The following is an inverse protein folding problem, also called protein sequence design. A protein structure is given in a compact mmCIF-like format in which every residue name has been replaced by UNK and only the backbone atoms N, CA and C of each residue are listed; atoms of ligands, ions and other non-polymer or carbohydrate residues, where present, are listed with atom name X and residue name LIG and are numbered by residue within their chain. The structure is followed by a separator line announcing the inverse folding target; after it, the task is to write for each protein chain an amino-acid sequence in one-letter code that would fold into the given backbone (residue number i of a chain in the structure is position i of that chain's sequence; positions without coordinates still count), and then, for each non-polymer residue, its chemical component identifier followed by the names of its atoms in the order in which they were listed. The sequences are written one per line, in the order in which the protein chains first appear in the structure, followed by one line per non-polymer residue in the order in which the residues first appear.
data_IF_739473709974
#
_entry.id   IF_739473709974
#
_cell.length_a   1.000
_cell.length_b   1.000
_cell.length_c   1.000
_cell.angle_alpha   90.00
_cell.angle_beta   90.00
_cell.angle_gamma   90.00
#
_symmetry.space_group_name_H-M   'P 1'
#
loop_
_entity.id
_entity.type
_entity.pdbx_description
1 polymer ?
#
# COMPACT_ATOMS: atom_id res chain seq x y z
N UNK A 1 26.92 4.43 12.34
CA UNK A 1 26.54 5.37 11.44
C UNK A 1 24.93 5.20 11.85
N UNK A 2 24.28 6.33 12.09
CA UNK A 2 22.90 6.24 11.80
C UNK A 2 22.51 5.24 11.16
N UNK A 3 21.47 4.48 11.12
CA UNK A 3 20.57 4.14 9.84
C UNK A 3 19.63 4.70 9.23
N UNK A 4 19.63 4.76 8.14
CA UNK A 4 18.77 5.77 7.31
C UNK A 4 17.05 5.70 7.49
N UNK A 5 16.75 5.09 7.93
CA UNK A 5 14.99 4.00 8.28
C UNK A 5 15.51 5.08 9.60
N UNK A 6 16.05 5.37 10.72
CA UNK A 6 16.24 5.76 11.80
C UNK A 6 15.88 7.40 11.84
N UNK A 7 16.66 7.95 11.06
CA UNK A 7 17.19 9.56 10.39
C UNK A 7 15.55 9.69 9.40
N UNK A 8 15.19 8.61 8.82
CA UNK A 8 13.75 9.17 8.07
C UNK A 8 12.74 9.43 8.86
N UNK A 9 12.43 7.98 9.95
CA UNK A 9 11.41 8.29 10.93
C UNK A 9 11.11 8.88 12.04
N UNK A 10 12.43 9.17 11.84
CA UNK A 10 12.56 10.43 13.46
C UNK A 10 12.74 12.09 12.09
N UNK A 11 12.63 12.51 10.98
CA UNK A 11 12.95 13.72 10.89
C UNK A 11 12.20 14.85 10.93
N UNK A 12 11.13 14.38 10.87
CA UNK A 12 10.14 15.43 11.01
C UNK A 12 9.63 15.85 12.45
N UNK A 13 10.03 14.69 13.16
CA UNK A 13 10.24 15.47 15.08
C UNK A 13 11.02 16.20 15.31
N UNK A 14 12.43 15.77 14.90
CA UNK A 14 13.44 16.45 15.28
C UNK A 14 14.50 15.81 14.39
N UNK A 15 14.85 16.63 13.61
CA UNK A 15 15.64 17.00 12.16
C UNK A 15 17.19 16.90 12.77
N UNK A 16 17.37 15.56 12.50
CA UNK A 16 19.19 15.10 12.74
C UNK A 16 19.90 15.23 10.95
N UNK A 17 20.26 16.48 11.12
CA UNK A 17 20.98 17.05 9.58
C UNK A 17 21.88 16.42 9.31
N UNK A 18 22.72 16.06 10.68
CA UNK A 18 24.16 15.35 10.31
C UNK A 18 23.72 14.07 10.30
N UNK A 19 23.17 13.47 10.75
CA UNK A 19 23.12 12.15 10.70
C UNK A 19 22.19 11.60 8.86
N UNK A 20 21.49 12.60 8.69
CA UNK A 20 20.78 12.69 7.59
C UNK A 20 21.64 12.93 6.18
N UNK A 21 22.52 13.81 5.98
CA UNK A 21 24.06 14.01 6.01
C UNK A 21 24.79 12.95 5.61
N UNK A 22 25.09 12.26 6.48
CA UNK A 22 25.78 11.16 6.79
C UNK A 22 24.70 9.80 5.54
N UNK A 23 23.81 9.50 5.93
CA UNK A 23 23.28 8.43 5.59
C UNK A 23 23.15 9.27 3.82
N UNK A 24 22.96 10.47 3.61
CA UNK A 24 23.04 10.66 1.88
C UNK A 24 24.46 10.53 1.36
N UNK A 25 25.46 10.79 1.93
CA UNK A 25 27.14 10.60 1.48
C UNK A 25 27.08 8.78 1.40
N UNK A 26 26.31 8.22 2.22
CA UNK A 26 26.29 6.67 1.73
C UNK A 26 25.92 6.59 0.54
N UNK A 27 24.59 6.91 0.56
CA UNK A 27 23.65 6.67 -0.35
C UNK A 27 24.16 7.19 -1.96
N UNK A 28 24.83 8.68 -1.75
CA UNK A 28 25.53 8.75 -2.78
C UNK A 28 26.59 7.86 -3.53
N UNK A 29 27.26 6.69 -2.72
CA UNK A 29 28.34 5.76 -3.01
C UNK A 29 27.39 4.60 -3.23
N UNK A 30 26.55 4.44 -3.07
CA UNK A 30 25.86 2.92 -3.99
C UNK A 30 25.80 3.44 -5.23
N UNK A 31 26.18 1.73 -6.10
CA UNK A 31 25.54 1.93 -7.13
C UNK A 31 24.31 2.13 -7.86
N UNK A 32 23.78 1.77 -7.12
CA UNK A 32 21.75 1.62 -7.50
C UNK A 32 21.35 2.28 -5.88
N UNK A 33 21.27 3.98 -6.11
CA UNK A 33 20.53 3.92 -4.71
C UNK A 33 18.78 4.11 -4.94
N UNK A 34 18.13 3.10 -4.18
CA UNK A 34 17.06 3.54 -4.91
C UNK A 34 15.92 4.94 -4.25
N UNK A 35 14.96 4.69 -5.64
CA UNK A 35 14.25 5.41 -5.85
C UNK A 35 13.34 6.53 -4.66
N UNK A 36 13.07 5.53 -3.31
CA UNK A 36 12.43 5.98 -2.17
C UNK A 36 13.77 6.97 -1.40
N UNK A 37 14.85 6.43 -1.06
CA UNK A 37 15.91 7.29 -0.86
C UNK A 37 16.22 8.58 -1.60
N UNK A 38 16.09 8.89 -2.33
CA UNK A 38 16.35 9.97 -3.26
C UNK A 38 15.25 11.12 -3.41
N UNK A 39 14.00 10.64 -3.20
CA UNK A 39 12.72 10.94 -2.84
C UNK A 39 12.70 11.42 -1.32
N UNK A 40 13.21 10.98 -0.44
CA UNK A 40 13.04 10.84 1.13
C UNK A 40 14.48 12.33 0.99
N UNK A 41 15.60 12.44 0.60
CA UNK A 41 16.37 13.29 0.66
C UNK A 41 15.59 14.55 -0.33
N UNK A 42 15.29 14.55 -1.41
CA UNK A 42 14.80 15.88 -2.16
C UNK A 42 13.43 16.28 -1.24
N UNK A 43 12.72 15.62 -0.48
CA UNK A 43 12.02 16.06 0.51
C UNK A 43 12.38 16.78 2.26
N UNK A 44 13.68 16.19 2.32
CA UNK A 44 14.18 16.70 3.43
C UNK A 44 14.72 18.41 3.02
N UNK A 45 15.16 18.13 1.71
CA UNK A 45 15.68 19.64 1.36
C UNK A 45 14.75 20.47 1.21
N UNK A 46 13.70 20.41 0.70
CA UNK A 46 12.50 21.13 0.77
C UNK A 46 11.89 21.36 1.68
N UNK A 47 12.27 20.92 2.59
CA UNK A 47 11.38 21.53 4.11
C UNK A 47 12.64 21.99 5.27
N UNK A 48 13.58 21.69 5.19
CA UNK A 48 14.44 22.18 5.96
C UNK A 48 15.82 22.54 5.35
N UNK A 49 15.68 24.29 5.64
CA UNK A 49 16.56 24.87 4.76
C UNK A 49 18.13 24.58 5.38
N UNK A 50 18.51 23.82 6.20
CA UNK A 50 19.89 23.41 7.13
C UNK A 50 20.65 22.46 6.38
N UNK A 51 20.00 21.26 6.57
CA UNK A 51 20.05 20.16 5.62
C UNK A 51 20.20 20.77 3.77
N UNK A 52 19.43 21.49 3.36
CA UNK A 52 19.20 22.04 1.54
C UNK A 52 20.59 23.07 1.31
N UNK A 53 21.06 23.99 2.62
CA UNK A 53 22.20 24.30 2.61
C UNK A 53 23.39 23.62 2.17
N UNK A 54 22.96 22.74 3.27
CA UNK A 54 24.59 21.59 3.54
C UNK A 54 24.52 20.88 2.42
N UNK A 55 23.86 20.16 1.68
CA UNK A 55 23.36 19.93 0.06
C UNK A 55 24.21 21.03 -0.44
N UNK A 56 23.69 22.27 -0.87
CA UNK A 56 24.49 23.01 -1.98
C UNK A 56 25.86 22.97 -1.79
N UNK A 57 26.59 22.17 -0.49
CA UNK A 57 28.23 22.32 -0.52
C UNK A 57 28.33 21.31 -1.41
N UNK A 58 28.19 20.22 -1.66
CA UNK A 58 27.95 18.53 -2.09
C UNK A 58 28.41 19.17 -3.94
N UNK A 59 29.02 18.11 -4.54
CA UNK A 59 28.82 18.31 -6.05
C UNK A 59 28.99 17.31 -6.17
N UNK A 60 28.25 16.94 -7.54
CA UNK A 60 27.58 15.58 -7.70
C UNK A 60 26.17 15.65 -8.61
N UNK A 61 26.16 14.63 -9.46
CA UNK A 61 25.03 14.50 -9.90
C UNK A 61 23.97 14.22 -8.98
N UNK A 62 23.89 13.65 -8.03
CA UNK A 62 22.98 13.21 -7.27
C UNK A 62 22.51 14.14 -6.66
N UNK A 63 23.30 14.80 -6.06
CA UNK A 63 23.10 16.14 -5.02
C UNK A 63 22.40 17.49 -5.84
N UNK A 64 22.69 17.24 -6.78
CA UNK A 64 22.20 18.55 -8.09
C UNK A 64 20.14 17.70 -8.16
N UNK A 65 20.27 16.44 -8.28
CA UNK A 65 18.88 15.64 -8.80
C UNK A 65 18.07 16.18 -7.29
N UNK A 66 18.53 15.81 -6.44
CA UNK A 66 18.12 16.08 -5.00
C UNK A 66 17.44 17.31 -4.80
N UNK A 67 18.30 18.54 -5.24
CA UNK A 67 17.91 19.84 -4.77
C UNK A 67 17.19 20.78 -5.93
N UNK A 68 17.12 19.68 -7.28
CA UNK A 68 16.12 19.56 -8.34
C UNK A 68 14.75 19.65 -7.77
N UNK A 69 14.94 18.38 -6.94
CA UNK A 69 13.23 17.90 -6.44
C UNK A 69 12.89 16.82 -7.42
N UNK A 70 12.03 16.13 -6.69
CA UNK A 70 11.36 14.61 -7.40
C UNK A 70 9.61 15.20 -7.89
N UNK A 71 9.92 14.48 -8.98
CA UNK A 71 8.23 14.81 -9.32
C UNK A 71 7.30 14.03 -8.09
N UNK A 72 6.27 15.44 -8.52
CA UNK A 72 4.70 14.82 -7.56
C UNK A 72 4.44 13.19 -7.48
N UNK A 73 4.29 12.79 -6.94
CA UNK A 73 3.83 11.39 -6.58
C UNK A 73 2.28 11.73 -7.54
N UNK A 74 1.96 10.62 -8.48
CA UNK A 74 0.84 10.71 -9.26
C UNK A 74 -0.23 11.09 -8.20
N UNK A 75 -1.62 11.47 -9.08
CA UNK A 75 -2.91 11.67 -7.97
C UNK A 75 -3.76 10.56 -8.83
N UNK A 76 -4.37 10.10 -7.76
CA UNK A 76 -5.17 8.66 -7.92
C UNK A 76 -4.48 7.34 -7.37
N UNK A 77 -5.02 6.03 -7.20
CA UNK A 77 -4.80 4.94 -6.34
C UNK A 77 -3.83 4.40 -6.31
N UNK A 78 -3.07 4.32 -5.31
CA UNK A 78 -1.23 4.54 -5.60
C UNK A 78 -1.40 2.67 -5.66
N UNK A 79 -0.01 2.41 -6.22
CA UNK A 79 0.35 1.15 -6.19
C UNK A 79 1.59 0.96 -5.32
N UNK A 80 2.05 -0.18 -5.23
CA UNK A 80 2.92 -1.01 -4.11
C UNK A 80 4.01 0.40 -3.84
N UNK A 81 4.63 0.77 -4.89
CA UNK A 81 6.04 1.10 -5.14
C UNK A 81 5.80 2.87 -4.31
N UNK A 82 4.12 3.27 -4.66
CA UNK A 82 4.07 4.91 -4.02
C UNK A 82 3.28 4.87 -3.03
N UNK A 83 3.18 3.31 -2.58
CA UNK A 83 2.97 3.65 -1.05
C UNK A 83 4.02 3.77 -0.20
N UNK A 84 5.31 3.64 -0.82
CA UNK A 84 6.92 3.57 -0.10
C UNK A 84 7.09 5.11 0.08
N UNK A 85 6.74 5.80 -1.52
CA UNK A 85 6.40 7.40 -1.43
C UNK A 85 6.17 8.28 -0.65
N UNK A 86 4.80 7.27 -0.18
CA UNK A 86 3.70 8.03 0.47
C UNK A 86 4.13 7.94 1.88
N UNK A 87 4.78 6.81 2.43
CA UNK A 87 4.65 6.51 3.76
C UNK A 87 6.55 7.72 3.64
N UNK A 88 7.06 7.72 3.08
CA UNK A 88 8.42 8.81 2.87
C UNK A 88 8.21 10.46 3.37
N UNK A 89 7.14 10.52 2.26
CA UNK A 89 6.51 11.82 2.65
C UNK A 89 5.98 12.06 3.86
N UNK A 90 5.09 11.20 4.49
CA UNK A 90 5.14 11.51 5.58
C UNK A 90 6.04 11.45 6.88
N UNK A 91 6.80 10.61 6.62
CA UNK A 91 7.92 10.64 7.42
C UNK A 91 8.79 11.43 7.76
N UNK A 92 8.96 12.15 6.26
CA UNK A 92 9.65 13.59 6.48
C UNK A 92 9.12 14.84 6.66
N UNK A 93 7.95 14.94 6.47
CA UNK A 93 7.09 16.44 6.82
C UNK A 93 6.28 16.15 7.60
N UNK A 94 5.54 15.23 8.33
CA UNK A 94 4.53 15.09 8.87
C UNK A 94 3.12 15.10 8.82
N UNK A 95 3.19 15.89 7.67
CA UNK A 95 1.72 15.65 7.12
C UNK A 95 0.89 14.70 7.15
N UNK A 96 -0.46 14.51 7.30
CA UNK A 96 -0.94 13.29 7.29
C UNK A 96 -1.72 13.13 5.97
N UNK A 97 -1.75 14.16 5.09
CA UNK A 97 -2.24 13.90 3.87
C UNK A 97 -1.71 12.98 2.85
N UNK A 98 -0.16 12.26 2.60
CA UNK A 98 0.22 11.30 2.50
C UNK A 98 -0.74 10.06 3.09
N UNK A 99 -0.58 9.76 4.36
CA UNK A 99 -1.38 8.68 5.07
C UNK A 99 -2.92 8.69 4.56
N UNK A 100 -3.81 9.28 4.55
CA UNK A 100 -5.09 9.56 3.81
C UNK A 100 -5.04 8.98 2.73
N UNK A 101 -3.96 9.30 1.55
CA UNK A 101 -4.32 8.81 0.09
C UNK A 101 -4.06 6.81 0.20
N UNK A 102 -2.85 6.26 1.29
CA UNK A 102 -3.09 5.15 1.46
C UNK A 102 -4.18 4.68 1.90
N UNK A 103 -4.76 5.12 2.90
CA UNK A 103 -5.89 4.86 3.67
C UNK A 103 -7.13 4.47 2.65
N UNK A 104 -6.90 5.82 1.14
CA UNK A 104 -8.00 5.61 0.34
C UNK A 104 -7.70 4.78 -0.74
N UNK A 105 -6.75 3.58 -0.70
CA UNK A 105 -6.38 2.54 -1.53
C UNK A 105 -7.34 1.51 -0.86
N UNK A 106 -7.58 1.38 0.53
CA UNK A 106 -9.17 0.54 0.71
C UNK A 106 -10.64 0.89 0.43
N UNK A 107 -10.88 2.12 0.08
CA UNK A 107 -11.74 2.12 -0.64
C UNK A 107 -12.09 2.10 -2.52
N UNK A 108 -10.97 1.24 -2.50
CA UNK A 108 -11.15 0.85 -3.85
C UNK A 108 -12.14 -0.34 -4.06
N UNK A 109 -13.24 -0.41 -5.19
CA UNK A 109 -13.83 -1.62 -5.56
C UNK A 109 -13.12 -3.05 -5.32
N UNK A 110 -13.91 -3.57 -5.10
CA UNK A 110 -13.26 -5.48 -4.50
C UNK A 110 -13.72 -5.98 -6.10
N UNK A 111 -12.73 -5.97 -6.22
CA UNK A 111 -12.39 -6.87 -8.06
C UNK A 111 -12.54 -7.91 -7.85
N UNK A 112 -12.07 -8.42 -6.88
CA UNK A 112 -12.61 -10.09 -6.80
C UNK A 112 -13.84 -10.71 -6.11
N UNK A 113 -14.34 -10.15 -5.81
CA UNK A 113 -16.20 -9.94 -5.72
C UNK A 113 -16.94 -9.67 -7.14
N UNK A 114 -16.46 -8.58 -8.00
CA UNK A 114 -16.82 -8.49 -8.82
C UNK A 114 -16.81 -9.35 -9.81
N UNK A 115 -15.44 -10.29 -9.90
CA UNK A 115 -15.36 -11.07 -10.84
C UNK A 115 -15.59 -12.33 -10.92
N UNK A 116 -15.64 -12.89 -9.23
CA UNK A 116 -16.69 -13.81 -8.73
C UNK A 116 -18.14 -14.23 -9.10
N UNK A 117 -18.40 -12.60 -9.15
CA UNK A 117 -20.04 -12.54 -9.03
C UNK A 117 -20.48 -12.67 -10.58
N UNK A 118 -19.48 -11.94 -11.37
CA UNK A 118 -20.06 -12.27 -12.87
C UNK A 118 -19.74 -13.92 -13.19
N UNK A 119 -18.52 -14.81 -12.91
CA UNK A 119 -18.44 -15.76 -13.51
C UNK A 119 -19.76 -17.14 -12.69
N UNK A 120 -20.17 -16.38 -11.61
CA UNK A 120 -21.07 -17.25 -10.89
C UNK A 120 -22.20 -16.95 -11.71
N UNK A 121 -22.35 -15.68 -12.29
CA UNK A 121 -23.71 -15.61 -13.10
C UNK A 121 -23.64 -16.59 -14.49
N UNK A 122 -22.41 -16.19 -15.23
CA UNK A 122 -22.43 -17.09 -16.33
C UNK A 122 -22.48 -18.24 -16.39
N UNK A 123 -22.07 -19.12 -15.29
CA UNK A 123 -22.24 -20.45 -15.57
C UNK A 123 -23.43 -20.64 -14.93
N UNK A 124 -24.29 -20.13 -14.18
CA UNK A 124 -25.44 -20.80 -13.57
C UNK A 124 -25.02 -21.41 -12.42
N UNK A 125 -26.03 -21.76 -11.53
CA UNK A 125 -26.02 -22.46 -10.27
C UNK A 125 -27.06 -23.73 -10.52
N UNK A 126 -27.51 -24.06 -12.01
CA UNK A 126 -27.98 -25.51 -12.12
C UNK A 126 -27.56 -26.13 -12.83
N UNK A 127 -28.30 -27.77 -12.96
CA UNK A 127 -27.28 -28.67 -13.34
C UNK A 127 -26.43 -29.01 -14.21
N UNK A 128 -26.16 -28.09 -15.20
CA UNK A 128 -25.10 -27.69 -15.93
C UNK A 128 -23.82 -26.77 -15.17
N UNK A 129 -24.00 -25.65 -14.41
CA UNK A 129 -23.38 -25.00 -14.00
C UNK A 129 -23.04 -25.71 -12.04
N UNK A 130 -23.35 -26.33 -11.98
CA UNK A 130 -23.64 -26.92 -10.45
C UNK A 130 -22.19 -27.88 -10.95
N UNK A 131 -21.65 -28.37 -12.23
CA UNK A 131 -20.50 -29.18 -12.19
C UNK A 131 -19.30 -28.39 -12.07
N UNK A 132 -19.41 -27.30 -12.57
CA UNK A 132 -18.16 -26.12 -12.96
C UNK A 132 -18.19 -25.64 -11.56
N UNK A 133 -18.95 -25.08 -10.39
CA UNK A 133 -19.20 -24.76 -9.40
C UNK A 133 -18.50 -25.42 -8.63
N UNK A 134 -18.41 -26.86 -8.30
CA UNK A 134 -18.15 -28.01 -7.55
C UNK A 134 -16.66 -28.18 -7.95
N UNK A 135 -16.00 -27.35 -8.96
CA UNK A 135 -14.48 -27.79 -9.17
C UNK A 135 -13.73 -26.43 -8.24
N UNK A 136 -14.53 -25.58 -8.12
CA UNK A 136 -13.87 -24.02 -7.43
C UNK A 136 -14.42 -24.41 -6.03
N UNK A 137 -15.64 -25.36 -5.29
CA UNK A 137 -16.11 -25.14 -4.12
C UNK A 137 -14.90 -25.29 -2.93
N UNK A 138 -14.35 -25.65 -3.30
CA UNK A 138 -12.73 -26.18 -1.94
C UNK A 138 -12.16 -24.94 -1.51
N UNK A 139 -12.01 -24.36 -3.01
CA UNK A 139 -11.23 -22.96 -2.85
C UNK A 139 -12.28 -21.99 -2.56
N UNK A 140 -13.59 -21.79 -2.18
CA UNK A 140 -14.70 -20.68 -1.75
C UNK A 140 -14.60 -21.02 -0.37
N UNK A 141 -14.62 -22.18 -0.37
CA UNK A 141 -14.97 -22.99 1.09
C UNK A 141 -13.59 -22.38 2.16
N UNK A 142 -12.28 -22.47 1.71
CA UNK A 142 -11.08 -22.11 1.73
C UNK A 142 -11.03 -20.71 2.15
N UNK A 143 -11.45 -19.81 1.55
CA UNK A 143 -11.25 -18.43 1.22
C UNK A 143 -12.89 -18.28 2.08
N UNK A 144 -13.28 -18.55 2.89
CA UNK A 144 -14.76 -18.47 3.55
C UNK A 144 -15.62 -16.97 2.28
N UNK A 145 -15.79 -17.69 1.09
CA UNK A 145 -16.60 -16.81 0.06
C UNK A 145 -17.82 -16.47 0.76
N UNK A 146 -18.37 -15.83 1.03
CA UNK A 146 -20.17 -15.58 1.27
C UNK A 146 -20.78 -15.30 -0.08
N UNK A 147 -21.21 -16.33 -0.51
CA UNK A 147 -21.52 -16.82 -1.66
C UNK A 147 -23.33 -16.89 -1.48
N UNK A 148 -24.26 -16.17 -2.08
CA UNK A 148 -25.36 -15.88 -2.24
C UNK A 148 -26.26 -16.82 -2.94
N UNK A 149 -26.25 -17.60 -3.10
CA UNK A 149 -26.84 -19.14 -4.28
C UNK A 149 -27.85 -18.22 -4.64
N UNK A 150 -28.94 -18.01 -3.99
CA UNK A 150 -30.30 -17.74 -4.69
C UNK A 150 -30.29 -16.41 -5.73
N UNK A 151 -29.17 -16.03 -5.76
CA UNK A 151 -29.06 -14.95 -6.50
C UNK A 151 -27.54 -14.44 -7.22
N UNK A 152 -27.18 -15.48 -7.19
CA UNK A 152 -25.72 -16.04 -7.71
C UNK A 152 -24.52 -14.86 -7.66
N UNK A 153 -24.25 -14.18 -6.64
CA UNK A 153 -23.90 -13.34 -6.29
C UNK A 153 -22.50 -13.36 -5.06
N UNK A 154 -21.99 -12.80 -4.49
CA UNK A 154 -20.95 -12.77 -2.91
C UNK A 154 -21.62 -11.92 -2.34
N UNK A 155 -22.34 -11.79 -1.17
CA UNK A 155 -22.86 -10.51 -0.78
C UNK A 155 -22.05 -10.89 0.85
N UNK A 156 -21.61 -9.87 1.73
CA UNK A 156 -20.81 -9.38 2.90
C UNK A 156 -19.99 -8.88 2.98
N UNK A 157 -19.62 -8.27 4.47
CA UNK A 157 -18.58 -7.21 4.72
C UNK A 157 -17.89 -7.93 4.87
N UNK A 158 -16.93 -8.66 3.92
CA UNK A 158 -15.65 -8.97 4.20
C UNK A 158 -14.86 -8.82 2.25
N UNK A 159 -13.49 -7.65 2.38
CA UNK A 159 -13.04 -7.53 1.37
C UNK A 159 -12.40 -8.46 0.52
N UNK A 160 -12.69 -9.06 -0.81
CA UNK A 160 -12.30 -10.74 -1.41
C UNK A 160 -10.85 -10.27 -1.73
N UNK A 161 -10.71 -9.05 -2.19
CA UNK A 161 -8.76 -8.72 -2.78
C UNK A 161 -8.00 -9.13 -1.77
N UNK A 162 -8.44 -8.38 -0.40
CA UNK A 162 -7.58 -8.87 1.05
C UNK A 162 -7.43 -9.95 0.90
N UNK A 163 -8.61 -10.96 1.33
CA UNK A 163 -8.78 -12.40 1.62
C UNK A 163 -7.55 -13.03 0.28
N UNK A 164 -8.12 -12.84 -0.52
CA UNK A 164 -7.06 -13.32 -2.09
C UNK A 164 -5.74 -12.88 -1.50
N UNK A 165 -5.47 -11.58 -1.66
CA UNK A 165 -3.94 -11.26 -1.81
C UNK A 165 -3.58 -12.15 -0.24
N UNK A 166 -3.93 -11.86 0.59
CA UNK A 166 -3.36 -12.31 2.24
C UNK A 166 -2.83 -14.23 1.82
N UNK A 167 -4.16 -14.57 1.32
CA UNK A 167 -3.72 -16.00 1.07
C UNK A 167 -2.70 -16.38 -0.12
N UNK A 168 -2.78 -15.42 -0.79
CA UNK A 168 -1.93 -15.29 -1.96
C UNK A 168 -0.22 -15.65 -1.66
N UNK A 169 -0.17 -13.73 -0.56
CA UNK A 169 1.63 -14.17 -0.19
C UNK A 169 1.86 -15.04 0.86
N UNK A 170 0.86 -15.73 1.50
CA UNK A 170 1.27 -16.67 2.31
C UNK A 170 1.63 -18.07 1.77
N UNK A 171 1.37 -18.11 0.47
CA UNK A 171 1.58 -19.04 -0.53
C UNK A 171 0.58 -20.39 -0.52
N UNK A 172 -0.64 -20.03 -0.03
CA UNK A 172 -1.97 -20.86 0.36
C UNK A 172 -2.44 -20.80 -1.59
N UNK A 173 -2.90 -20.11 -1.92
CA UNK A 173 -3.51 -19.58 -3.26
C UNK A 173 -1.98 -18.88 -4.48
N UNK A 174 -3.05 -19.59 -5.64
CA UNK A 174 -2.39 -18.75 -6.60
C UNK A 174 -3.61 -18.23 -7.41
N UNK A 175 -3.18 -17.00 -8.14
CA UNK A 175 -4.23 -16.52 -8.46
C UNK A 175 -4.66 -17.23 -9.98
N UNK A 176 -4.22 -18.39 -10.26
CA UNK A 176 -4.45 -19.24 -11.47
C UNK A 176 -5.29 -20.30 -10.98
N UNK A 177 -5.68 -20.72 -9.66
CA UNK A 177 -6.82 -21.30 -9.13
C UNK A 177 -7.93 -20.37 -9.50
N UNK A 178 -7.77 -19.07 -9.09
CA UNK A 178 -9.12 -18.23 -9.39
C UNK A 178 -9.97 -18.88 -10.66
N UNK A 179 -11.20 -18.90 -10.57
CA UNK A 179 -12.34 -19.14 -11.93
C UNK A 179 -12.11 -17.98 -13.01
N UNK A 180 -11.36 -17.13 -12.73
CA UNK A 180 -10.79 -15.93 -14.41
C UNK A 180 -9.76 -15.90 -13.81
N UNK A 181 -9.44 -14.90 -14.32
CA UNK A 181 -8.08 -14.24 -14.92
C UNK A 181 -7.89 -12.98 -14.70
N UNK A 182 -7.20 -12.55 -13.74
CA UNK A 182 -6.74 -11.02 -13.28
C UNK A 182 -5.47 -11.14 -14.28
N UNK A 183 -5.73 -9.63 -14.76
CA UNK A 183 -4.58 -9.07 -15.51
C UNK A 183 -3.69 -8.61 -14.46
N UNK A 184 -2.48 -8.19 -14.79
CA UNK A 184 -1.23 -7.63 -14.02
C UNK A 184 -1.78 -6.65 -13.46
N UNK A 185 -2.41 -5.59 -13.57
CA UNK A 185 -2.83 -4.55 -13.29
C UNK A 185 -4.08 -4.57 -12.41
N UNK A 186 -4.65 -5.73 -11.96
CA UNK A 186 -5.72 -6.48 -10.96
C UNK A 186 -4.81 -7.15 -9.74
N UNK A 187 -3.65 -7.66 -10.31
CA UNK A 187 -2.40 -8.27 -9.71
C UNK A 187 -2.20 -7.32 -8.45
N UNK A 188 -1.72 -6.24 -9.56
CA UNK A 188 -0.73 -5.10 -8.93
C UNK A 188 -1.79 -4.54 -7.72
N UNK A 189 -2.94 -4.15 -7.73
CA UNK A 189 -4.19 -2.89 -6.93
C UNK A 189 -4.35 -3.97 -6.04
N UNK A 190 -4.75 -5.16 -5.82
CA UNK A 190 -5.27 -6.13 -5.07
C UNK A 190 -3.39 -6.60 -3.97
N UNK A 191 -2.48 -6.27 -4.21
CA UNK A 191 -1.44 -6.33 -3.84
C UNK A 191 -0.68 -4.89 -2.52
N UNK A 192 -1.42 -3.84 -3.99
CA UNK A 192 -1.54 -2.43 -3.03
C UNK A 192 -2.10 -2.28 -2.49
N UNK A 193 -3.59 -2.63 -1.98
CA UNK A 193 -4.46 -2.85 -1.42
C UNK A 193 -4.07 -3.66 0.49
N UNK A 194 -3.82 -4.96 -0.17
CA UNK A 194 -2.67 -5.57 1.16
C UNK A 194 -1.76 -4.87 1.81
N UNK A 195 -0.90 -4.40 1.11
CA UNK A 195 0.86 -3.36 1.85
C UNK A 195 0.21 -2.38 2.51
N UNK A 196 -1.02 -1.75 2.03
CA UNK A 196 -1.92 -0.29 2.56
C UNK A 196 -2.26 -0.71 4.01
N UNK A 197 -3.13 -1.93 4.01
CA UNK A 197 -3.65 -2.90 5.28
C UNK A 197 -2.30 -2.70 6.57
N UNK A 198 -1.53 -3.94 5.66
CA UNK A 198 -0.41 -4.03 6.19
C UNK A 198 0.30 -3.22 7.46
N UNK A 199 0.63 -2.11 6.09
CA UNK A 199 1.38 -1.20 6.42
C UNK A 199 1.02 -0.08 7.50
N UNK A 200 -0.09 0.29 7.07
CA UNK A 200 -0.95 0.83 8.30
C UNK A 200 -1.30 0.39 9.41
N UNK A 201 -1.22 -0.98 9.66
CA UNK A 201 -1.60 -1.74 11.18
C UNK A 201 -0.39 -1.45 11.75
N UNK A 202 0.96 -2.04 10.95
CA UNK A 202 2.58 -1.81 11.77
C UNK A 202 2.40 -0.92 12.29
N UNK A 203 2.60 0.53 11.25
CA UNK A 203 2.75 1.53 11.96
C UNK A 203 2.02 2.33 12.85
N UNK A 204 1.35 2.15 13.33
CA UNK A 204 -0.10 2.21 13.84
C UNK A 204 0.51 2.04 15.54
N UNK A 205 0.71 0.75 15.87
CA UNK A 205 1.09 0.10 16.29
C UNK A 205 2.24 0.90 17.51
N UNK A 206 3.29 1.93 16.72
CA UNK A 206 4.48 2.66 17.28
C UNK A 206 4.21 4.05 17.33
N UNK A 207 3.30 4.63 16.69
CA UNK A 207 2.54 5.74 15.87
C UNK A 207 1.64 6.38 16.36
N UNK A 208 1.38 6.81 17.36
CA UNK A 208 0.06 7.62 18.02
C UNK A 208 -0.84 8.21 16.92
N UNK A 209 -0.18 9.12 16.34
CA UNK A 209 -1.37 10.23 14.71
C UNK A 209 -1.79 9.17 14.14
N UNK A 210 -0.73 8.10 14.01
CA UNK A 210 -1.52 7.01 12.70
C UNK A 210 -2.47 6.39 13.39
N UNK A 211 -2.45 5.65 14.62
CA UNK A 211 -3.29 5.23 15.33
C UNK A 211 -4.76 6.01 15.43
N UNK A 212 -4.66 7.16 15.85
CA UNK A 212 -5.70 7.77 15.79
C UNK A 212 -6.47 7.83 14.34
N UNK A 213 -5.32 7.93 13.31
CA UNK A 213 -6.23 8.48 12.18
C UNK A 213 -7.15 6.78 11.59
N UNK A 214 -5.89 6.22 12.26
CA UNK A 214 -6.87 4.84 11.17
C UNK A 214 -8.36 4.46 12.19
N UNK A 215 -8.16 4.67 13.60
CA UNK A 215 -9.23 4.50 14.40
C UNK A 215 -10.62 5.19 13.70
N UNK A 216 -10.26 6.84 13.47
CA UNK A 216 -10.81 7.60 13.09
C UNK A 216 -11.58 7.18 11.90
N UNK A 217 -10.92 6.62 10.69
CA UNK A 217 -11.21 6.34 9.14
C UNK A 217 -11.86 5.04 9.46
N UNK A 218 -11.73 4.00 10.18
CA UNK A 218 -12.23 3.01 10.62
C UNK A 218 -13.85 2.64 10.84
N UNK A 219 -14.55 3.96 11.55
CA UNK A 219 -15.86 4.68 11.74
C UNK A 219 -16.30 4.94 10.37
N UNK A 220 -15.79 5.84 9.80
CA UNK A 220 -16.47 6.69 8.47
C UNK A 220 -17.25 5.39 7.02
N UNK A 221 -17.87 5.42 6.59
CA UNK A 221 -18.42 4.90 5.73
C UNK A 221 -17.60 4.82 4.22
N UNK A 222 -17.02 3.59 3.58
CA UNK A 222 -15.76 3.16 3.33
C UNK A 222 -15.63 2.37 2.84
N UNK A 223 -15.01 1.63 2.17
CA UNK A 223 -14.51 0.30 1.57
C UNK A 223 -14.24 -0.92 3.30
N UNK A 224 -14.88 -2.13 2.71
CA UNK A 224 -14.68 -2.86 3.76
C UNK A 224 -13.51 -3.28 4.59
N UNK A 225 -12.89 -2.97 3.70
CA UNK A 225 -10.73 -2.70 4.28
C UNK A 225 -10.68 -2.21 5.01
N UNK A 226 -11.42 -0.97 5.30
CA UNK A 226 -11.54 -0.24 6.59
C UNK A 226 -11.65 -0.63 7.53
N UNK A 227 -12.56 -1.29 8.17
CA UNK A 227 -12.85 -2.04 9.04
C UNK A 227 -11.33 -3.00 9.86
N UNK A 228 -10.33 -3.75 9.23
CA UNK A 228 -9.61 -4.09 9.73
C UNK A 228 -8.68 -2.56 10.37
N UNK A 229 -8.36 -1.71 10.32
CA UNK A 229 -7.82 -0.82 10.94
C UNK A 229 -7.78 -0.46 12.51
N UNK A 230 -9.31 -0.85 12.96
CA UNK A 230 -9.40 -0.76 14.09
C UNK A 230 -9.21 -2.28 15.01
N UNK A 231 -8.05 -2.72 14.14
CA UNK A 231 -7.60 -4.19 14.94
C UNK A 231 -6.19 -4.36 14.85
#
# INVERSE_FOLDING_TARGET
MPNFDEVLQSFYRSPNVAGALAAFDEVVNEANPLPAQLHAFALMAKVNDEFREALTKRSGPVARAVLVGVPPIPDGPPGPEELDLLWTAFFVTGDLAPVRRIIGVLDEPDLVRERVTAWLRAIGIGPEGGTEFMKYLPLFQRMAFPIVFSESRVDGPVDLDLSVAITARNGQLKFSELPFVLTQHEVIRIAAKSAAVWSLRAIAVQHERIATLCAQEATKPGGAARLLLNR
#
